data_IF_676572544123
#
_entry.id   IF_676572544123
#
_cell.length_a   1.000
_cell.length_b   1.000
_cell.length_c   1.000
_cell.angle_alpha   90.00
_cell.angle_beta   90.00
_cell.angle_gamma   90.00
#
_symmetry.space_group_name_H-M   'P 1'
#
loop_
_entity.id
_entity.type
_entity.pdbx_description
1 polymer ?
#
# COMPACT_ATOMS: atom_id res chain seq x y z
N UNK A 1 15.41 6.48 11.92
CA UNK A 1 14.47 6.33 11.20
C UNK A 1 13.44 5.49 12.30
N UNK A 2 13.87 4.91 13.25
CA UNK A 2 12.95 4.49 13.57
C UNK A 2 12.13 4.96 15.19
N UNK A 3 12.18 6.58 15.37
CA UNK A 3 11.62 7.61 15.90
C UNK A 3 10.71 8.04 15.33
N UNK A 4 10.80 8.41 13.79
CA UNK A 4 10.05 8.96 12.92
C UNK A 4 8.78 8.29 12.45
N UNK A 5 8.78 6.74 12.06
CA UNK A 5 8.27 5.91 11.69
C UNK A 5 7.44 6.06 12.77
N UNK A 6 7.52 5.84 14.30
CA UNK A 6 6.64 5.98 15.39
C UNK A 6 6.04 6.60 15.52
N UNK A 7 6.33 8.12 15.56
CA UNK A 7 5.69 9.50 15.42
C UNK A 7 4.45 9.53 14.14
N UNK A 8 4.85 9.32 12.86
CA UNK A 8 3.84 8.88 12.23
C UNK A 8 2.76 7.68 11.72
N UNK A 9 3.22 6.65 13.02
CA UNK A 9 1.97 5.90 13.03
C UNK A 9 1.49 6.11 14.10
N UNK A 10 1.64 6.61 15.23
CA UNK A 10 0.89 7.50 16.16
C UNK A 10 0.09 8.39 15.52
N UNK A 11 0.20 9.45 14.80
CA UNK A 11 -0.39 10.67 14.05
C UNK A 11 -1.00 10.16 13.29
N UNK A 12 -0.36 8.56 12.37
CA UNK A 12 -2.02 7.90 11.98
C UNK A 12 -3.33 7.75 12.58
N UNK A 13 -2.89 7.19 13.74
CA UNK A 13 -3.97 6.56 14.83
C UNK A 13 -4.67 7.46 14.84
N UNK A 14 -4.27 8.70 15.09
CA UNK A 14 -4.65 9.93 15.98
C UNK A 14 -6.01 10.31 14.82
N UNK A 15 -5.05 10.58 13.75
CA UNK A 15 -6.28 11.33 13.14
C UNK A 15 -7.07 10.06 12.37
N UNK A 16 -6.73 8.70 12.30
CA UNK A 16 -8.18 7.90 12.16
C UNK A 16 -9.26 7.86 12.88
N UNK A 17 -8.94 8.38 14.25
CA UNK A 17 -9.58 8.56 15.65
C UNK A 17 -10.60 9.96 15.84
N UNK A 18 -9.66 10.81 15.23
CA UNK A 18 -9.90 12.15 15.33
C UNK A 18 -11.33 12.27 14.68
N UNK A 19 -11.78 12.12 13.52
CA UNK A 19 -13.64 12.12 13.46
C UNK A 19 -14.62 11.52 14.12
N UNK A 20 -14.29 11.06 15.18
CA UNK A 20 -14.91 10.35 16.17
C UNK A 20 -15.42 11.29 17.41
N UNK A 21 -14.20 12.25 17.98
CA UNK A 21 -14.12 13.74 18.83
C UNK A 21 -14.79 14.49 18.27
N UNK A 22 -14.30 14.92 17.03
CA UNK A 22 -14.74 16.43 16.28
C UNK A 22 -14.93 16.22 14.92
N UNK A 23 -15.60 17.16 14.56
CA UNK A 23 -15.53 17.21 13.15
C UNK A 23 -14.70 17.80 11.95
N UNK A 24 -13.59 17.00 11.41
CA UNK A 24 -12.54 17.46 10.74
C UNK A 24 -12.58 17.65 9.49
N UNK A 25 -12.52 18.32 8.82
CA UNK A 25 -12.31 18.07 7.08
C UNK A 25 -12.03 17.29 6.54
N UNK A 26 -13.48 16.79 5.67
CA UNK A 26 -13.12 15.76 4.99
C UNK A 26 -11.72 15.61 3.90
N UNK A 27 -11.43 16.46 3.18
CA UNK A 27 -10.79 17.08 2.43
C UNK A 27 -9.18 16.62 2.93
N UNK A 28 -8.76 17.44 3.85
CA UNK A 28 -7.79 17.43 4.99
C UNK A 28 -7.57 16.17 5.12
N UNK A 29 -8.48 15.55 5.78
CA UNK A 29 -8.51 14.24 6.45
C UNK A 29 -7.80 13.20 5.80
N UNK A 30 -8.29 13.05 4.47
CA UNK A 30 -8.22 12.49 3.20
C UNK A 30 -6.37 12.49 2.75
N UNK A 31 -6.04 13.94 2.30
CA UNK A 31 -4.42 13.86 2.27
C UNK A 31 -3.65 13.55 3.20
N UNK A 32 -4.22 14.13 4.45
CA UNK A 32 -3.21 13.96 5.83
C UNK A 32 -2.96 12.12 6.01
N UNK A 33 -3.98 11.54 5.90
CA UNK A 33 -4.22 10.30 6.16
C UNK A 33 -3.48 8.97 4.94
N UNK A 34 -3.50 9.64 3.49
CA UNK A 34 -3.43 8.74 2.54
C UNK A 34 -2.01 9.60 2.63
N UNK A 35 -1.31 10.71 2.78
CA UNK A 35 0.16 10.97 2.90
C UNK A 35 0.72 9.98 4.16
N UNK A 36 0.24 10.30 5.36
CA UNK A 36 1.09 9.36 6.33
C UNK A 36 0.55 7.92 5.72
N UNK A 37 0.24 7.10 5.08
CA UNK A 37 0.06 6.03 4.86
C UNK A 37 1.09 5.36 4.52
N UNK A 38 1.27 6.42 2.87
CA UNK A 38 2.51 5.97 2.29
C UNK A 38 4.07 6.57 2.79
N UNK A 39 3.90 7.42 3.63
CA UNK A 39 5.11 7.60 4.79
C UNK A 39 5.22 6.57 5.52
N UNK A 40 4.20 6.28 6.34
CA UNK A 40 4.63 4.86 6.84
C UNK A 40 5.25 3.60 6.26
N UNK A 41 4.35 3.52 5.34
CA UNK A 41 4.07 2.39 4.70
C UNK A 41 5.92 2.49 3.64
N UNK A 42 6.17 3.26 3.29
CA UNK A 42 8.13 3.36 2.35
C UNK A 42 9.06 3.13 3.71
N UNK A 43 9.01 3.52 4.58
CA UNK A 43 9.80 3.49 5.78
C UNK A 43 9.85 2.26 6.37
N UNK A 44 8.45 1.48 6.24
CA UNK A 44 8.30 -0.16 6.97
C UNK A 44 9.10 -0.69 5.65
N UNK A 45 8.97 -0.83 4.52
CA UNK A 45 9.59 -1.54 3.46
C UNK A 45 10.78 -1.28 3.24
N UNK A 46 11.99 -0.29 4.00
CA UNK A 46 13.19 -0.62 3.90
C UNK A 46 13.46 -1.44 4.84
N UNK A 47 13.87 -2.78 4.54
CA UNK A 47 14.10 -3.82 5.38
C UNK A 47 15.72 -4.66 4.66
N UNK A 48 16.85 -5.07 5.37
CA UNK A 48 18.11 -5.65 5.17
C UNK A 48 18.11 -6.57 4.20
N UNK A 49 16.42 -7.67 4.10
CA UNK A 49 16.49 -8.28 3.45
C UNK A 49 16.42 -8.48 1.97
N UNK A 50 16.50 -8.79 1.03
CA UNK A 50 15.61 -8.32 -0.36
C UNK A 50 14.24 -9.16 -0.27
N UNK A 51 13.22 -8.17 -0.95
CA UNK A 51 11.52 -7.79 -1.34
C UNK A 51 11.11 -9.31 -1.56
N UNK A 52 10.33 -10.71 -1.32
CA UNK A 52 10.18 -11.49 -1.50
C UNK A 52 9.45 -11.56 -2.91
N UNK A 53 8.93 -10.53 -3.33
CA UNK A 53 8.15 -10.95 -4.67
C UNK A 53 8.48 -9.27 -5.28
N UNK A 54 9.67 -9.27 -6.21
CA UNK A 54 9.64 -8.12 -7.28
C UNK A 54 9.15 -8.73 -8.55
N UNK A 55 8.54 -7.21 -9.08
CA UNK A 55 7.66 -7.40 -10.24
C UNK A 55 8.30 -6.92 -11.33
N UNK A 56 8.34 -8.31 -12.12
CA UNK A 56 8.60 -8.31 -13.69
C UNK A 56 7.99 -7.25 -14.81
N UNK A 57 8.89 -6.78 -15.62
CA UNK A 57 7.97 -5.65 -16.72
C UNK A 57 7.17 -6.17 -17.66
N UNK A 58 7.00 -7.56 -17.54
CA UNK A 58 5.61 -8.12 -18.20
C UNK A 58 4.51 -8.48 -17.22
N UNK A 59 4.75 -8.58 -16.46
CA UNK A 59 3.59 -8.47 -14.91
C UNK A 59 3.38 -7.04 -15.16
N UNK A 60 4.19 -6.42 -14.84
CA UNK A 60 3.96 -4.83 -14.94
C UNK A 60 2.62 -4.23 -16.10
N UNK A 61 3.26 -4.68 -17.36
CA UNK A 61 2.48 -4.54 -18.39
C UNK A 61 0.55 -5.36 -18.87
N UNK A 62 0.69 -6.21 -17.95
CA UNK A 62 -0.79 -6.90 -17.67
C UNK A 62 -1.05 -6.47 -17.04
N UNK A 63 -1.09 -5.51 -15.66
CA UNK A 63 -1.58 -5.47 -14.41
C UNK A 63 -3.37 -4.54 -15.36
N UNK A 64 -2.80 -3.53 -16.06
CA UNK A 64 -4.11 -2.70 -16.22
C UNK A 64 -5.11 -3.73 -17.16
N UNK A 65 -4.83 -4.52 -17.55
CA UNK A 65 -5.30 -5.69 -18.40
C UNK A 65 -6.32 -6.61 -17.65
N UNK A 66 -5.49 -7.24 -16.12
CA UNK A 66 -6.01 -7.77 -15.91
C UNK A 66 -6.72 -7.60 -14.71
N UNK A 67 -6.61 -6.13 -14.55
CA UNK A 67 -7.91 -4.98 -13.43
C UNK A 67 -8.62 -4.96 -14.21
N UNK A 68 -8.43 -4.60 -15.96
CA UNK A 68 -9.90 -4.55 -16.67
C UNK A 68 -10.82 -6.18 -16.44
N UNK A 69 -9.89 -6.64 -16.62
CA UNK A 69 -10.80 -8.29 -16.40
C UNK A 69 -11.51 -8.72 -15.29
N UNK A 70 -10.86 -8.08 -14.44
CA UNK A 70 -11.29 -8.42 -12.71
C UNK A 70 -12.46 -7.29 -12.47
N UNK A 71 -11.84 -6.75 -12.94
CA UNK A 71 -13.37 -5.54 -12.79
C UNK A 71 -14.79 -5.52 -13.36
N UNK A 72 -14.79 -6.39 -14.78
CA UNK A 72 -14.94 -6.54 -15.51
C UNK A 72 -16.60 -7.29 -15.06
N UNK A 73 -15.51 -8.74 -14.81
CA UNK A 73 -16.05 -9.42 -14.04
C UNK A 73 -17.03 -9.44 -12.61
N UNK A 74 -16.15 -8.66 -11.45
CA UNK A 74 -16.96 -8.45 -11.07
C UNK A 74 -18.61 -7.66 -11.12
N UNK A 75 -18.09 -6.65 -12.26
CA UNK A 75 -19.79 -6.28 -12.65
C UNK A 75 -20.54 -7.11 -12.69
N UNK A 76 -20.50 -8.14 -13.87
CA UNK A 76 -20.76 -8.99 -14.25
C UNK A 76 -21.33 -10.00 -12.86
N UNK A 77 -20.80 -10.35 -11.71
CA UNK A 77 -21.34 -10.74 -10.86
C UNK A 77 -22.20 -10.06 -10.30
N UNK A 78 -22.08 -8.81 -10.09
CA UNK A 78 -23.14 -7.93 -9.26
C UNK A 78 -24.40 -8.04 -10.20
N UNK A 79 -24.46 -8.44 -11.49
CA UNK A 79 -25.63 -7.89 -12.49
C UNK A 79 -26.30 -9.65 -12.79
N UNK A 80 -25.80 -10.22 -12.33
CA UNK A 80 -26.20 -11.86 -12.59
C UNK A 80 -26.82 -12.23 -11.27
N UNK A 81 -25.89 -12.09 -9.86
CA UNK A 81 -25.83 -12.36 -8.48
C UNK A 81 -26.64 -11.87 -7.74
N UNK A 82 -27.46 -12.08 -7.10
CA UNK A 82 -27.88 -11.41 -5.66
C UNK A 82 -26.43 -10.53 -5.11
N UNK A 83 -26.89 -9.21 -4.88
CA UNK A 83 -25.79 -8.22 -3.96
C UNK A 83 -25.64 -9.27 -2.57
N UNK A 84 -26.02 -9.47 -2.01
CA UNK A 84 -25.56 -10.34 -0.62
C UNK A 84 -25.18 -11.43 -0.84
N UNK A 85 -25.13 -11.69 -1.69
CA UNK A 85 -24.27 -13.10 -1.74
C UNK A 85 -22.80 -13.11 -2.65
N UNK A 86 -22.57 -12.05 -3.23
CA UNK A 86 -21.47 -11.41 -3.94
C UNK A 86 -21.01 -10.77 -2.09
N UNK A 87 -21.42 -9.97 -1.91
CA UNK A 87 -20.65 -9.15 -0.40
C UNK A 87 -20.43 -10.04 0.67
N UNK A 88 -21.48 -10.88 0.77
CA UNK A 88 -20.94 -12.09 1.81
C UNK A 88 -19.81 -12.75 1.10
N UNK A 89 -19.32 -13.31 0.20
CA UNK A 89 -18.22 -14.17 -0.48
C UNK A 89 -17.01 -12.98 -0.57
N UNK A 90 -17.42 -11.71 -0.61
CA UNK A 90 -16.15 -11.14 -0.72
C UNK A 90 -15.36 -10.43 1.04
N UNK A 91 -16.64 -10.26 1.91
CA UNK A 91 -16.62 -10.49 3.17
C UNK A 91 -15.51 -11.47 3.73
N UNK A 92 -16.10 -12.44 3.16
CA UNK A 92 -15.24 -13.91 3.65
C UNK A 92 -13.67 -13.79 3.23
N UNK A 93 -13.67 -13.42 2.05
CA UNK A 93 -12.36 -12.70 1.43
C UNK A 93 -11.32 -12.11 2.28
N UNK A 94 -11.75 -10.84 2.75
CA UNK A 94 -11.12 -9.85 3.25
C UNK A 94 -11.14 -10.32 4.53
N UNK A 95 -11.78 -10.89 5.33
CA UNK A 95 -12.24 -11.04 6.56
C UNK A 95 -10.54 -12.14 7.15
N UNK A 96 -10.35 -12.91 5.82
CA UNK A 96 -8.99 -13.64 6.49
C UNK A 96 -7.50 -12.54 5.62
N UNK A 97 -7.94 -12.01 4.36
CA UNK A 97 -7.01 -11.34 4.50
C UNK A 97 -6.65 -10.46 5.25
N UNK A 98 -7.63 -9.68 6.15
CA UNK A 98 -7.97 -8.47 7.21
C UNK A 98 -7.19 -9.22 8.31
N UNK A 99 -7.44 -10.31 9.13
CA UNK A 99 -6.21 -10.98 9.63
C UNK A 99 -4.95 -11.19 9.40
N UNK A 100 -4.63 -11.61 8.13
CA UNK A 100 -3.11 -11.55 7.97
C UNK A 100 -2.42 -10.35 7.70
N UNK A 101 -3.14 -9.10 7.35
CA UNK A 101 -2.74 -7.81 6.92
C UNK A 101 -2.28 -7.08 8.57
N UNK A 102 -3.42 -6.73 9.23
CA UNK A 102 -3.90 -6.28 10.40
C UNK A 102 -3.15 -7.14 11.52
N UNK A 103 -2.39 -8.49 11.99
CA UNK A 103 -1.44 -9.17 12.37
C UNK A 103 0.02 -8.40 12.00
N UNK A 104 0.00 -8.45 10.62
CA UNK A 104 1.32 -8.31 10.13
C UNK A 104 1.49 -6.57 10.73
N UNK A 105 1.14 -5.86 10.55
CA UNK A 105 0.52 -4.92 10.65
C UNK A 105 0.95 -4.20 12.37
N UNK A 106 0.42 -5.25 13.26
CA UNK A 106 0.33 -5.03 14.72
C UNK A 106 2.03 -5.62 14.98
N UNK A 107 2.54 -6.73 13.88
CA UNK A 107 3.47 -7.62 14.36
C UNK A 107 4.63 -6.75 15.37
N UNK A 108 5.41 -5.65 14.45
CA UNK A 108 6.75 -4.80 15.12
C UNK A 108 6.50 -4.03 16.11
N UNK A 109 4.97 -3.87 17.15
CA UNK A 109 4.74 -3.42 18.16
C UNK A 109 4.61 -4.51 19.27
N UNK A 110 3.84 -5.80 18.84
CA UNK A 110 3.68 -6.68 19.44
C UNK A 110 5.02 -7.73 20.17
N UNK A 111 5.76 -7.93 18.82
CA UNK A 111 7.43 -8.42 18.94
C UNK A 111 8.38 -7.76 20.32
N UNK A 112 7.83 -6.65 20.56
CA UNK A 112 8.90 -5.55 21.83
C UNK A 112 7.99 -6.54 23.02
N UNK A 113 7.02 -7.29 23.09
CA UNK A 113 6.92 -7.54 24.50
C UNK A 113 6.58 -9.37 24.28
N UNK A 114 7.12 -10.00 23.23
CA UNK A 114 7.39 -11.32 23.38
C UNK A 114 8.41 -11.61 23.55
N UNK A 115 8.68 -13.25 24.06
CA UNK A 115 10.25 -13.65 24.59
C UNK A 115 10.87 -13.39 23.02
N UNK A 116 12.02 -13.56 22.65
CA UNK A 116 12.69 -13.67 21.61
C UNK A 116 12.79 -15.24 20.53
N UNK A 117 12.50 -16.21 21.69
CA UNK A 117 12.25 -17.47 20.98
C UNK A 117 11.34 -17.67 19.87
N UNK A 118 9.99 -16.91 20.69
CA UNK A 118 8.77 -17.10 19.84
C UNK A 118 8.75 -16.12 18.60
N UNK A 119 10.23 -15.82 18.03
CA UNK A 119 9.64 -14.82 16.98
C UNK A 119 11.32 -15.65 15.98
N UNK A 120 11.64 -16.53 16.15
CA UNK A 120 12.96 -17.45 15.57
C UNK A 120 12.43 -18.77 15.66
N UNK A 121 11.65 -19.45 15.62
CA UNK A 121 10.87 -20.35 15.90
C UNK A 121 10.00 -20.73 14.34
N UNK A 122 10.44 -20.59 13.14
CA UNK A 122 9.61 -20.60 11.80
C UNK A 122 9.11 -22.24 11.95
N UNK A 123 7.38 -21.78 12.18
CA UNK A 123 6.71 -23.39 11.82
C UNK A 123 6.39 -23.47 10.39
N UNK A 124 7.18 -24.26 9.62
CA UNK A 124 6.77 -24.85 7.90
C UNK A 124 5.59 -25.37 8.15
N UNK A 125 4.61 -25.20 7.10
CA UNK A 125 3.27 -26.38 7.52
C UNK A 125 3.57 -26.47 5.71
N UNK A 126 3.83 -27.87 5.36
CA UNK A 126 3.76 -28.44 4.01
C UNK A 126 2.51 -29.19 4.25
N UNK A 127 1.84 -28.62 3.29
CA UNK A 127 0.31 -29.32 2.43
C UNK A 127 0.53 -30.06 1.42
N UNK A 128 0.50 -31.59 1.92
CA UNK A 128 0.88 -32.70 0.71
C UNK A 128 0.06 -32.37 -0.43
N UNK A 129 -0.87 -31.67 -0.97
CA UNK A 129 -2.19 -31.97 -2.06
C UNK A 129 -1.77 -30.65 -2.97
N UNK A 130 -1.39 -29.73 -2.05
CA UNK A 130 -0.96 -28.42 -3.12
C UNK A 130 0.38 -28.05 -2.73
N UNK A 131 1.08 -28.72 -4.50
CA UNK A 131 2.79 -27.99 -4.49
C UNK A 131 3.18 -26.79 -4.05
N UNK A 132 2.80 -25.91 -4.10
CA UNK A 132 3.00 -24.33 -4.20
C UNK A 132 2.35 -23.70 -2.88
N UNK A 133 2.04 -24.14 -2.33
CA UNK A 133 1.48 -23.01 -1.06
C UNK A 133 2.30 -23.27 0.37
N UNK A 134 3.54 -22.81 0.27
CA UNK A 134 4.58 -23.05 1.86
C UNK A 134 4.26 -21.74 2.41
N UNK A 135 3.23 -22.53 3.53
CA UNK A 135 3.20 -21.24 4.49
C UNK A 135 3.59 -21.48 6.04
N UNK A 136 4.68 -20.29 5.97
CA UNK A 136 5.83 -20.15 7.11
C UNK A 136 4.66 -19.02 8.28
N UNK A 137 5.15 -20.13 8.98
CA UNK A 137 4.34 -18.70 10.21
C UNK A 137 5.02 -19.35 11.47
N UNK A 138 5.47 -17.47 11.97
CA UNK A 138 6.00 -18.03 13.23
C UNK A 138 4.59 -17.76 14.45
N UNK A 139 5.23 -18.07 15.63
CA UNK A 139 4.23 -17.96 17.09
C UNK A 139 3.61 -16.93 17.16
N UNK A 140 4.77 -16.15 17.02
CA UNK A 140 4.54 -14.43 16.75
C UNK A 140 3.36 -14.25 16.13
N UNK A 141 3.24 -14.49 14.79
CA UNK A 141 2.20 -14.19 13.85
C UNK A 141 0.63 -14.99 14.79
N UNK A 142 0.74 -15.80 15.34
CA UNK A 142 -0.55 -16.40 16.07
C UNK A 142 -0.71 -15.62 17.18
N UNK A 143 0.03 -15.33 17.72
CA UNK A 143 -0.60 -14.42 18.66
C UNK A 143 -1.14 -12.95 18.58
N UNK A 144 -0.38 -12.40 17.20
CA UNK A 144 -0.81 -11.14 16.90
C UNK A 144 -2.27 -11.58 16.08
N UNK A 145 -2.57 -12.62 15.32
CA UNK A 145 -3.68 -12.82 14.81
C UNK A 145 -5.10 -12.93 15.32
N UNK A 146 -4.87 -13.32 16.82
CA UNK A 146 -6.15 -13.44 18.31
C UNK A 146 -6.64 -12.22 18.02
N UNK A 147 -5.80 -11.04 18.27
CA UNK A 147 -6.51 -9.69 18.53
C UNK A 147 -7.31 -8.90 16.95
N UNK A 148 -6.29 -9.41 15.81
CA UNK A 148 -6.85 -9.57 14.37
C UNK A 148 -8.48 -10.06 14.14
N UNK A 149 -8.43 -11.29 14.83
CA UNK A 149 -9.73 -12.08 14.51
C UNK A 149 -11.00 -11.50 15.24
N UNK A 150 -10.41 -10.59 16.36
CA UNK A 150 -11.77 -10.24 17.02
C UNK A 150 -12.11 -9.18 16.64
N UNK A 151 -11.00 -8.36 16.05
CA UNK A 151 -11.58 -7.35 14.96
C UNK A 151 -12.23 -7.11 14.00
N UNK A 152 -11.26 -8.06 13.16
CA UNK A 152 -12.32 -8.62 11.93
C UNK A 152 -13.67 -9.30 12.08
N UNK A 153 -14.09 -10.02 13.38
CA UNK A 153 -15.33 -10.50 13.83
C UNK A 153 -16.44 -8.83 13.89
N UNK A 154 -15.94 -8.11 14.71
CA UNK A 154 -16.53 -7.46 14.72
C UNK A 154 -16.80 -6.18 13.30
N UNK A 155 -15.57 -6.13 12.58
CA UNK A 155 -15.81 -5.54 10.94
C UNK A 155 -17.04 -6.38 10.50
N UNK A 156 -17.11 -7.82 10.22
CA UNK A 156 -17.88 -8.48 9.64
C UNK A 156 -19.52 -8.36 10.41
N UNK A 157 -19.37 -7.81 11.74
CA UNK A 157 -20.97 -7.72 12.10
C UNK A 157 -21.32 -6.32 12.58
N UNK A 158 -20.64 -5.54 12.38
CA UNK A 158 -21.32 -3.84 12.47
C UNK A 158 -21.35 -2.61 11.32
N UNK A 159 -19.96 -3.90 10.06
CA UNK A 159 -19.18 -2.59 8.69
C UNK A 159 -19.42 -1.41 9.37
N UNK A 160 -18.50 -1.04 10.75
CA UNK A 160 -18.86 0.40 11.24
C UNK A 160 -17.44 0.84 9.76
N UNK A 161 -17.61 1.84 9.33
CA UNK A 161 -16.58 2.88 8.62
C UNK A 161 -15.14 2.99 9.54
N UNK A 162 -15.17 3.09 10.72
CA UNK A 162 -13.98 2.99 11.49
C UNK A 162 -12.84 1.85 11.19
N UNK A 163 -13.95 0.77 11.02
CA UNK A 163 -13.16 -0.71 11.03
C UNK A 163 -12.58 -1.03 9.53
N UNK A 164 -13.44 -0.45 8.62
CA UNK A 164 -13.02 -0.62 7.08
C UNK A 164 -11.51 0.32 7.03
N UNK A 165 -11.93 1.45 7.56
CA UNK A 165 -10.74 2.00 7.04
C UNK A 165 -9.52 1.78 8.08
N UNK A 166 -9.49 1.00 8.97
CA UNK A 166 -8.36 0.45 9.94
C UNK A 166 -8.05 -0.50 9.08
N UNK A 167 -8.91 -1.68 8.71
CA UNK A 167 -8.40 -2.86 7.38
C UNK A 167 -7.51 -2.26 6.75
N UNK A 168 -8.10 -1.58 5.71
CA UNK A 168 -7.97 -0.70 4.37
C UNK A 168 -6.68 -0.14 4.64
N UNK A 169 -6.04 0.61 5.99
CA UNK A 169 -5.11 1.08 6.36
C UNK A 169 -4.01 -0.01 6.30
N UNK A 170 -4.24 -0.86 7.13
CA UNK A 170 -3.43 -2.36 7.34
C UNK A 170 -3.12 -2.59 5.58
N UNK A 171 -4.02 -2.84 4.66
CA UNK A 171 -3.70 -3.62 3.59
C UNK A 171 -2.77 -2.58 2.44
N UNK A 172 -2.94 -1.00 2.85
CA UNK A 172 -2.43 -0.17 2.27
C UNK A 172 -0.97 0.10 3.15
N UNK A 173 -0.47 -0.36 4.31
CA UNK A 173 0.87 -0.26 4.49
C UNK A 173 1.69 -1.85 4.38
N UNK A 174 0.97 -2.93 4.27
CA UNK A 174 1.12 -3.88 4.27
C UNK A 174 1.85 -4.36 2.42
N UNK A 175 0.73 -3.73 2.00
CA UNK A 175 0.87 -3.86 0.22
C UNK A 175 2.40 -3.01 0.21
N UNK A 176 2.33 -1.78 0.50
CA UNK A 176 3.66 -0.75 0.52
C UNK A 176 5.01 -1.51 1.04
N UNK A 177 4.92 -2.47 1.93
CA UNK A 177 5.73 -2.97 2.83
C UNK A 177 6.51 -4.29 1.80
N UNK A 178 5.44 -5.03 1.36
CA UNK A 178 5.48 -6.12 0.90
C UNK A 178 5.45 -6.20 -1.00
N UNK A 179 5.14 -5.50 -1.38
CA UNK A 179 5.49 -5.23 -3.07
C UNK A 179 6.18 -4.60 -3.41
N UNK A 180 7.28 -4.90 -4.62
CA UNK A 180 7.95 -4.52 -5.03
C UNK A 180 8.60 -4.23 -5.89
N UNK A 181 8.64 -3.19 -7.06
CA UNK A 181 8.77 -2.94 -8.41
C UNK A 181 9.94 -3.80 -9.15
N UNK A 182 11.01 -3.69 -8.15
CA UNK A 182 12.68 -4.17 -8.94
C UNK A 182 13.43 -3.03 -9.47
N UNK A 183 12.27 -2.34 -10.26
CA UNK A 183 13.31 -1.26 -11.35
C UNK A 183 12.29 0.16 -11.59
N UNK A 184 12.75 1.31 -11.60
CA UNK A 184 12.49 2.15 -11.49
C UNK A 184 11.28 2.50 -13.47
N UNK A 185 12.32 1.44 -14.10
CA UNK A 185 11.56 1.11 -15.49
C UNK A 185 9.92 0.15 -15.45
N UNK A 186 10.29 -0.68 -15.22
CA UNK A 186 9.12 -1.33 -14.49
C UNK A 186 7.77 -0.44 -13.69
N UNK A 187 8.34 0.32 -12.95
CA UNK A 187 7.11 1.24 -12.34
C UNK A 187 6.65 2.50 -12.93
N UNK A 188 7.51 2.99 -13.77
CA UNK A 188 7.13 3.51 -14.64
C UNK A 188 6.07 3.03 -16.09
N UNK A 189 6.12 1.96 -16.54
CA UNK A 189 5.30 0.78 -17.05
C UNK A 189 3.77 0.47 -16.39
N UNK A 190 4.17 0.33 -14.80
CA UNK A 190 3.16 -0.10 -14.03
C UNK A 190 2.06 1.25 -14.06
N UNK A 191 2.37 2.54 -13.65
CA UNK A 191 2.13 3.58 -13.32
C UNK A 191 1.55 4.37 -14.76
N UNK A 192 2.16 4.72 -16.06
CA UNK A 192 1.41 4.75 -17.12
C UNK A 192 0.41 3.86 -17.70
N UNK A 193 0.47 2.93 -17.73
CA UNK A 193 -0.51 2.01 -18.41
C UNK A 193 -1.81 1.78 -17.10
N UNK A 194 -1.50 2.45 -15.55
CA UNK A 194 -2.69 2.29 -14.70
C UNK A 194 -3.45 4.06 -14.66
N UNK A 195 -2.04 4.99 -15.16
CA UNK A 195 -2.99 6.14 -16.01
C UNK A 195 -3.70 6.11 -17.05
N UNK A 196 -4.02 5.32 -18.31
CA UNK A 196 -4.36 4.96 -19.44
C UNK A 196 -6.05 4.31 -18.65
N UNK A 197 -6.10 3.08 -17.39
CA UNK A 197 -6.66 2.42 -16.86
C UNK A 197 -7.39 3.27 -16.35
N UNK A 198 -7.28 4.01 -15.86
CA UNK A 198 -8.19 5.26 -14.77
C UNK A 198 -8.91 5.89 -15.23
N UNK A 199 -8.43 6.48 -16.37
CA UNK A 199 -9.09 7.34 -17.06
C UNK A 199 -10.19 6.84 -18.07
N UNK A 200 -9.99 5.18 -18.78
CA UNK A 200 -10.87 4.92 -19.43
C UNK A 200 -12.31 4.41 -18.52
N UNK A 201 -11.60 3.59 -17.72
CA UNK A 201 -12.94 2.86 -16.59
C UNK A 201 -13.43 4.25 -15.89
N UNK A 202 -12.99 5.33 -15.02
CA UNK A 202 -14.19 6.69 -14.75
C UNK A 202 -14.86 6.89 -15.95
N UNK A 203 -14.25 7.52 -16.82
CA UNK A 203 -14.80 8.55 -17.51
C UNK A 203 -15.67 7.73 -18.57
N UNK A 204 -14.97 6.84 -19.42
CA UNK A 204 -16.13 6.49 -20.62
C UNK A 204 -17.03 5.36 -19.99
N UNK A 205 -16.47 4.81 -19.22
CA UNK A 205 -17.81 3.20 -18.49
C UNK A 205 -18.05 4.02 -17.17
N UNK A 206 -19.76 3.23 -17.21
CA UNK A 206 -20.22 3.73 -16.00
C UNK A 206 -19.92 1.94 -15.17
N UNK A 207 -19.00 1.31 -15.33
CA UNK A 207 -18.92 0.24 -14.58
C UNK A 207 -17.83 0.68 -13.28
N UNK A 208 -17.08 0.76 -13.23
CA UNK A 208 -16.33 1.48 -12.25
C UNK A 208 -17.18 1.90 -10.90
N UNK A 209 -18.08 3.09 -11.08
CA UNK A 209 -19.18 4.08 -10.45
C UNK A 209 -19.91 2.61 -9.81
N UNK A 210 -20.59 1.80 -10.96
CA UNK A 210 -21.58 0.78 -10.43
C UNK A 210 -21.14 -0.64 -9.61
N UNK A 211 -19.42 -0.80 -9.64
CA UNK A 211 -18.79 -1.56 -8.71
C UNK A 211 -18.73 -0.98 -7.74
N UNK A 212 -17.92 0.02 -7.47
CA UNK A 212 -18.02 1.10 -6.08
C UNK A 212 -19.24 1.33 -5.37
N UNK A 213 -20.37 1.65 -6.10
CA UNK A 213 -21.39 1.38 -5.04
C UNK A 213 -22.19 0.33 -4.56
N UNK A 214 -21.90 -0.87 -5.86
CA UNK A 214 -22.32 -2.00 -4.77
C UNK A 214 -21.86 -2.72 -4.14
N UNK A 215 -20.32 -2.41 -4.29
CA UNK A 215 -19.17 -3.21 -3.36
C UNK A 215 -19.39 -2.34 -1.86
N UNK A 216 -19.22 -3.53 -0.67
CA UNK A 216 -19.25 -3.39 0.61
C UNK A 216 -18.09 -4.03 1.19
N UNK A 217 -17.14 -3.65 0.85
CA UNK A 217 -16.05 -4.07 1.76
C UNK A 217 -14.77 -3.14 1.67
N UNK A 218 -13.94 -3.41 2.42
CA UNK A 218 -12.36 -2.69 3.10
C UNK A 218 -11.64 -2.42 1.42
N UNK A 219 -11.90 -2.08 0.41
CA UNK A 219 -11.35 -1.74 -0.83
C UNK A 219 -11.34 0.23 -1.32
N UNK A 220 -11.86 0.79 -0.19
CA UNK A 220 -11.77 2.04 0.00
C UNK A 220 -11.91 2.78 1.55
N UNK A 221 -10.94 3.64 1.54
CA UNK A 221 -11.11 4.64 3.09
C UNK A 221 -12.84 5.50 2.86
N UNK A 222 -13.05 5.07 3.77
CA UNK A 222 -14.81 6.13 4.33
C UNK A 222 -14.31 7.67 4.97
N UNK A 223 -14.79 8.49 4.80
CA UNK A 223 -14.62 9.60 5.50
C UNK A 223 -15.64 10.19 5.54
N UNK A 224 -16.17 10.53 7.18
CA UNK A 224 -18.00 10.99 7.21
C UNK A 224 -17.24 12.20 6.72
N UNK A 225 -18.63 12.97 6.35
CA UNK A 225 -18.49 14.23 5.77
C UNK A 225 -20.15 14.55 6.87
N UNK A 226 -19.68 16.50 6.56
CA UNK A 226 -21.00 16.68 7.29
C UNK A 226 -22.46 17.09 6.11
N UNK A 227 -22.35 16.47 5.07
CA UNK A 227 -23.43 16.64 3.91
C UNK A 227 -23.96 15.01 3.87
N UNK A 228 -25.45 15.82 4.52
CA UNK A 228 -26.43 14.33 4.03
C UNK A 228 -26.90 14.00 3.00
N UNK A 229 -25.98 14.22 1.50
CA UNK A 229 -26.47 13.77 0.06
C UNK A 229 -25.13 12.71 -0.03
N UNK A 230 -23.91 13.21 0.74
CA UNK A 230 -23.01 12.27 0.30
C UNK A 230 -22.15 11.93 1.75
N UNK A 231 -22.51 11.53 2.35
CA UNK A 231 -22.16 11.12 3.57
C UNK A 231 -20.69 10.48 3.84
N UNK A 232 -20.15 10.44 3.06
CA UNK A 232 -18.62 9.26 3.06
C UNK A 232 -18.02 10.56 1.83
N UNK A 233 -16.82 10.72 1.88
CA UNK A 233 -15.54 11.05 1.26
C UNK A 233 -15.14 9.73 0.67
N UNK A 234 -14.65 9.18 -0.18
CA UNK A 234 -13.91 8.17 -0.62
C UNK A 234 -12.90 7.83 -1.25
N UNK A 235 -11.78 7.56 -1.04
CA UNK A 235 -10.56 7.08 -1.87
C UNK A 235 -10.30 5.51 -1.43
N UNK A 236 -9.55 5.45 -3.25
CA UNK A 236 -9.97 4.27 -3.32
C UNK A 236 -8.19 3.67 -2.96
N UNK A 237 -8.13 2.12 -2.28
CA UNK A 237 -6.66 1.96 -1.53
C UNK A 237 -5.59 1.72 -2.65
N UNK A 238 -6.26 1.46 -4.08
CA UNK A 238 -5.06 1.83 -5.29
C UNK A 238 -4.60 2.64 -5.31
N UNK A 239 -5.41 4.06 -5.44
CA UNK A 239 -4.53 5.31 -5.35
C UNK A 239 -3.25 5.61 -4.47
N UNK A 240 -3.47 4.66 -3.28
CA UNK A 240 -2.45 5.12 -2.22
C UNK A 240 -1.61 3.83 -2.72
N UNK A 241 -1.28 2.97 -2.34
CA UNK A 241 -0.83 1.57 -2.93
C UNK A 241 0.05 2.09 -3.80
N UNK A 242 -0.80 2.13 -4.93
CA UNK A 242 0.14 1.79 -6.20
C UNK A 242 1.63 3.44 -6.27
N UNK A 243 0.90 4.28 -6.39
CA UNK A 243 1.97 5.08 -6.58
C UNK A 243 2.99 5.25 -5.03
N UNK A 244 2.39 4.76 -4.16
CA UNK A 244 2.98 4.17 -2.68
C UNK A 244 4.30 3.43 -3.05
N UNK A 245 4.20 2.52 -3.42
CA UNK A 245 4.90 1.52 -4.23
C UNK A 245 5.82 1.88 -4.98
N UNK A 246 5.85 3.04 -5.58
CA UNK A 246 7.21 3.96 -6.77
C UNK A 246 7.61 4.73 -6.07
N UNK A 247 6.94 5.65 -4.96
CA UNK A 247 7.56 6.38 -3.43
C UNK A 247 8.51 5.33 -3.19
N UNK A 248 8.24 4.03 -2.31
CA UNK A 248 9.06 3.46 -1.30
C UNK A 248 10.24 3.01 -2.55
N UNK A 249 10.22 2.93 -3.55
CA UNK A 249 11.44 2.71 -4.67
C UNK A 249 12.41 3.34 -4.24
N UNK A 250 11.84 5.04 -4.28
CA UNK A 250 12.87 5.98 -4.01
C UNK A 250 13.36 6.39 -3.17
N UNK A 251 12.59 5.88 -2.22
CA UNK A 251 13.25 5.77 -0.69
C UNK A 251 14.39 4.61 -0.55
N UNK A 252 14.34 3.28 -1.18
CA UNK A 252 15.20 2.20 -1.13
C UNK A 252 16.25 2.98 -2.17
N UNK A 253 16.01 3.43 -3.05
CA UNK A 253 17.38 3.91 -4.17
C UNK A 253 18.44 4.99 -3.22
N UNK A 254 17.68 6.02 -2.68
CA UNK A 254 18.55 6.41 -1.73
C UNK A 254 19.06 5.78 -0.82
N UNK A 255 18.61 5.05 0.22
CA UNK A 255 19.36 4.26 1.45
C UNK A 255 20.34 3.48 0.56
N UNK A 256 20.12 2.74 -0.26
CA UNK A 256 21.14 1.92 -0.87
C UNK A 256 22.69 2.47 -1.79
N UNK A 257 22.70 3.96 -1.95
CA UNK A 257 23.35 5.23 -2.12
C UNK A 257 24.38 5.36 -0.89
N UNK A 258 23.34 5.39 0.30
CA UNK A 258 23.79 5.68 1.97
C UNK A 258 24.16 7.84 2.12
N UNK A 259 22.79 7.88 1.11
CA UNK A 259 22.26 9.44 0.71
C UNK A 259 20.96 9.46 2.08
N UNK A 260 20.88 11.37 2.05
CA UNK A 260 19.71 11.41 2.24
C UNK A 260 18.78 11.43 1.82
N UNK A 261 17.48 10.97 1.99
CA UNK A 261 16.37 10.65 1.33
C UNK A 261 15.63 12.01 0.11
N UNK A 262 16.58 11.78 -0.21
CA UNK A 262 15.79 13.53 -1.41
C UNK A 262 15.40 13.09 -2.46
N UNK A 263 15.32 12.06 -3.22
CA UNK A 263 14.46 11.20 -4.18
C UNK A 263 13.00 10.78 -3.59
N UNK A 264 13.00 10.26 -2.45
CA UNK A 264 12.37 9.93 -1.36
C UNK A 264 11.30 11.13 -1.66
N UNK A 265 11.44 12.55 -0.68
CA UNK A 265 11.13 13.71 -0.87
C UNK A 265 10.54 14.12 -1.90
N UNK A 266 11.36 13.99 -2.68
CA UNK A 266 10.91 14.75 -4.24
C UNK A 266 9.84 13.48 -4.68
N UNK A 267 9.68 12.54 -4.85
CA UNK A 267 8.60 11.83 -5.16
C UNK A 267 7.55 11.76 -4.08
N UNK A 268 7.53 11.83 -3.11
CA UNK A 268 6.12 11.89 -1.82
C UNK A 268 6.27 13.74 -1.82
N UNK A 269 6.45 14.54 -2.40
CA UNK A 269 6.00 15.71 -2.75
C UNK A 269 5.35 15.70 -3.64
N UNK A 270 5.40 15.20 -5.18
CA UNK A 270 4.49 14.83 -5.60
C UNK A 270 3.58 14.12 -5.88
N UNK A 271 3.33 13.25 -4.89
CA UNK A 271 2.44 12.30 -4.58
C UNK A 271 1.29 13.37 -3.42
N UNK A 272 1.72 14.12 -2.67
CA UNK A 272 1.17 15.13 -1.78
C UNK A 272 0.33 15.63 -3.17
N UNK A 273 1.29 16.45 -3.90
CA UNK A 273 0.65 17.55 -4.57
C UNK A 273 -0.26 17.31 -5.31
N UNK A 274 -0.18 16.04 -6.29
CA UNK A 274 -0.83 15.31 -7.16
C UNK A 274 -2.39 14.96 -6.25
N UNK A 275 -2.51 14.30 -4.99
CA UNK A 275 -3.84 14.42 -4.18
C UNK A 275 -4.34 15.78 -4.05
N UNK A 276 -3.56 16.79 -3.92
CA UNK A 276 -4.57 18.00 -3.54
C UNK A 276 -4.95 18.49 -5.04
N UNK A 277 -4.47 18.25 -6.24
CA UNK A 277 -4.68 18.47 -7.37
C UNK A 277 -6.28 17.13 -7.47
N UNK A 278 -5.93 16.37 -7.42
CA UNK A 278 -6.82 15.62 -7.64
C UNK A 278 -8.29 16.32 -6.73
N UNK A 279 -8.41 16.36 -4.97
CA UNK A 279 -9.24 17.20 -4.84
C UNK A 279 -9.46 18.37 -5.07
N UNK A 280 -8.68 19.48 -5.49
CA UNK A 280 -9.25 20.69 -6.13
C UNK A 280 -9.74 20.60 -7.56
N UNK A 281 -9.66 19.96 -8.17
CA UNK A 281 -10.10 19.46 -9.23
C UNK A 281 -11.85 18.67 -9.20
N UNK A 282 -11.77 17.78 -8.48
CA UNK A 282 -12.87 17.17 -7.59
C UNK A 282 -14.03 18.17 -7.07
N UNK A 283 -13.83 19.07 -6.80
CA UNK A 283 -14.31 20.38 -5.86
C UNK A 283 -14.59 21.14 -7.10
N UNK A 284 -13.96 21.44 -8.27
CA UNK A 284 -14.51 22.59 -8.90
C UNK A 284 -15.62 21.65 -9.91
N UNK A 285 -15.21 20.91 -10.46
CA UNK A 285 -16.09 19.96 -11.46
C UNK A 285 -17.22 19.08 -10.45
N UNK A 286 -17.26 19.07 -9.25
CA UNK A 286 -18.31 18.65 -8.73
C UNK A 286 -18.63 16.31 -8.93
N UNK A 287 -17.96 16.47 -9.70
CA UNK A 287 -17.31 15.09 -10.34
C UNK A 287 -16.56 13.72 -10.06
N UNK A 288 -16.84 12.65 -10.28
CA UNK A 288 -15.73 12.04 -9.37
C UNK A 288 -14.65 12.19 -10.54
N UNK A 289 -13.54 12.59 -10.11
CA UNK A 289 -12.35 12.48 -10.98
C UNK A 289 -11.08 10.84 -10.80
N UNK A 290 -10.71 10.39 -11.69
CA UNK A 290 -9.72 9.29 -11.96
C UNK A 290 -8.23 10.05 -10.89
N UNK A 291 -7.90 9.27 -9.70
CA UNK A 291 -7.18 10.15 -9.43
C UNK A 291 -5.57 10.00 -9.84
N UNK A 292 -5.74 8.22 -10.32
CA UNK A 292 -4.31 8.17 -11.28
C UNK A 292 -3.24 9.29 -12.10
N UNK A 293 -4.77 9.69 -12.98
CA UNK A 293 -4.56 11.29 -13.73
C UNK A 293 -3.91 12.18 -13.06
N UNK A 294 -3.95 12.33 -11.49
CA UNK A 294 -3.21 13.53 -11.34
C UNK A 294 -1.65 13.34 -10.55
N UNK A 295 -1.99 12.09 -9.97
CA UNK A 295 -0.87 11.27 -9.13
C UNK A 295 0.15 10.76 -9.89
N UNK A 296 0.01 10.23 -11.27
CA UNK A 296 0.82 9.71 -11.83
C UNK A 296 1.89 10.80 -12.44
N UNK A 297 1.50 11.76 -13.40
CA UNK A 297 2.13 12.32 -13.76
C UNK A 297 2.79 13.44 -12.71
N UNK A 298 2.35 13.65 -11.31
CA UNK A 298 3.08 14.15 -10.53
C UNK A 298 4.54 13.94 -9.80
N UNK A 299 3.97 12.57 -9.52
CA UNK A 299 4.98 11.81 -8.79
C UNK A 299 6.10 11.45 -9.43
N UNK A 300 5.94 11.12 -11.01
CA UNK A 300 6.93 10.80 -12.11
C UNK A 300 7.44 12.34 -12.08
N UNK A 301 6.79 13.14 -12.72
CA UNK A 301 7.69 14.33 -12.68
C UNK A 301 8.55 15.38 -11.84
N UNK A 302 7.60 15.06 -10.37
CA UNK A 302 8.64 15.53 -9.57
C UNK A 302 10.08 15.31 -9.50
N UNK A 303 9.90 13.78 -9.61
CA UNK A 303 11.27 12.65 -9.10
C UNK A 303 12.05 13.10 -10.30
N UNK A 304 11.82 12.83 -12.00
CA UNK A 304 12.40 13.13 -13.19
C UNK A 304 12.84 14.84 -13.09
N UNK A 305 12.38 15.42 -12.68
CA UNK A 305 12.54 16.88 -12.71
C UNK A 305 14.48 17.16 -11.79
N UNK A 306 13.78 16.41 -10.31
CA UNK A 306 15.27 16.51 -9.31
C UNK A 306 16.07 15.29 -9.86
N UNK A 307 15.88 14.46 -10.44
CA UNK A 307 16.68 13.64 -11.61
C UNK A 307 17.78 14.66 -12.48
N UNK A 308 16.82 14.86 -13.19
CA UNK A 308 17.30 16.07 -14.33
C UNK A 308 18.23 17.57 -13.75
N UNK A 309 17.66 17.75 -12.60
CA UNK A 309 18.46 18.87 -12.10
C UNK A 309 19.88 18.14 -11.25
N UNK A 310 19.65 16.92 -10.79
CA UNK A 310 21.08 16.53 -10.02
C UNK A 310 22.10 16.43 -11.40
N UNK A 311 21.73 15.56 -12.45
CA UNK A 311 22.42 14.79 -13.27
C UNK A 311 22.52 13.38 -13.37
N UNK A 312 21.94 13.07 -12.33
CA UNK A 312 21.76 11.60 -11.61
C UNK A 312 20.49 10.69 -12.42
N UNK A 313 20.53 10.74 -13.50
CA UNK A 313 19.68 9.91 -14.57
C UNK A 313 20.08 9.10 -14.90
N UNK A 314 21.15 8.55 -15.32
CA UNK A 314 21.77 6.94 -15.51
C UNK A 314 22.04 5.90 -14.49
N UNK A 315 22.09 6.49 -13.19
CA UNK A 315 22.22 5.86 -12.04
C UNK A 315 20.64 5.25 -11.59
N UNK A 316 19.73 6.28 -11.45
CA UNK A 316 18.13 5.54 -11.82
C UNK A 316 17.93 4.70 -12.32
N UNK A 317 17.95 5.50 -13.87
CA UNK A 317 17.21 4.08 -14.76
C UNK A 317 18.26 2.65 -14.70
N UNK A 318 19.25 2.90 -14.20
CA UNK A 318 20.20 1.41 -13.89
C UNK A 318 19.74 0.91 -12.65
N UNK A 319 19.05 1.57 -11.69
CA UNK A 319 18.92 0.83 -10.30
C UNK A 319 17.71 -0.20 -10.34
N UNK A 320 18.43 -1.78 -10.07
CA UNK A 320 17.74 -2.84 -9.64
C UNK A 320 17.83 -3.63 -8.49
N UNK A 321 16.74 -3.57 -7.55
CA UNK A 321 16.62 -3.76 -6.21
C UNK A 321 16.85 -5.37 -5.58
N UNK A 322 17.16 -6.25 -7.00
CA UNK A 322 17.77 -7.48 -6.87
C UNK A 322 19.13 -7.34 -7.01
N UNK A 323 19.72 -6.67 -7.70
CA UNK A 323 21.52 -6.32 -7.87
C UNK A 323 21.78 -5.85 -6.54
N UNK A 324 21.06 -4.21 -6.07
CA UNK A 324 21.37 -3.78 -5.13
C UNK A 324 21.59 -4.68 -3.47
N UNK A 325 20.60 -5.74 -3.66
CA UNK A 325 20.54 -6.55 -2.26
C UNK A 325 21.84 -7.55 -2.22
N UNK A 326 21.88 -8.02 -3.41
CA UNK A 326 23.73 -8.93 -3.72
C UNK A 326 24.69 -7.84 -3.08
N UNK A 327 24.88 -7.04 -3.50
CA UNK A 327 26.01 -5.96 -3.41
C UNK A 327 26.21 -6.05 -1.71
N UNK A 328 24.96 -5.56 -1.11
CA UNK A 328 24.87 -5.30 0.20
C UNK A 328 25.14 -6.50 0.91
N UNK A 329 24.72 -7.75 0.47
CA UNK A 329 24.88 -8.76 1.25
C UNK A 329 26.69 -9.45 1.73
N UNK A 330 26.98 -9.15 0.54
CA UNK A 330 28.59 -9.95 0.22
C UNK A 330 29.61 -8.60 1.15
N UNK A 331 29.13 -7.12 0.83
CA UNK A 331 29.87 -6.56 1.89
C UNK A 331 29.46 -6.70 3.61
N UNK A 332 28.20 -7.14 4.02
CA UNK A 332 28.10 -7.37 5.41
C UNK A 332 29.03 -9.28 5.94
N UNK A 333 29.09 -9.54 4.39
CA UNK A 333 30.00 -10.90 4.92
C UNK A 333 31.36 -10.41 4.81
N UNK A 334 31.86 -9.64 3.90
CA UNK A 334 33.39 -9.27 3.84
C UNK A 334 33.62 -8.92 5.18
N UNK A 335 32.91 -8.06 6.07
CA UNK A 335 33.33 -7.41 7.30
C UNK A 335 33.29 -8.21 8.89
N UNK A 336 32.29 -9.33 8.40
CA UNK A 336 32.11 -10.52 9.86
C UNK A 336 33.29 -10.96 9.50
N UNK A 337 33.64 -11.88 8.41
CA UNK A 337 34.91 -12.32 8.15
C UNK A 337 36.17 -11.92 8.61
N UNK A 338 36.23 -10.12 8.65
CA UNK A 338 37.39 -9.74 9.20
C UNK A 338 36.99 -9.48 10.56
N UNK A 339 36.25 -9.38 11.30
CA UNK A 339 35.76 -9.25 12.82
C UNK A 339 36.54 -10.16 13.53
N UNK A 340 36.95 -11.73 12.48
CA UNK A 340 36.81 -13.18 13.11
C UNK A 340 38.44 -13.25 12.59
N UNK A 341 39.39 -12.78 12.27
CA UNK A 341 40.57 -12.97 11.96
C UNK A 341 41.89 -12.05 13.14
N UNK A 342 41.02 -11.61 13.48
CA UNK A 342 41.82 -10.77 14.80
C UNK A 342 41.32 -10.66 16.06
N UNK A 343 41.68 -12.07 17.11
CA UNK A 343 41.80 -12.36 18.22
C UNK A 343 42.90 -13.57 18.22
#
# INVERSE_FOLDING_TARGET
MKSVERIANVALAGLTLAPLVMKVDPNLNVILTASLTVFVGCYRSVKPTPPSETMSNEHAMRFPFVGSAMLLSLFLLFKFLSKDLVNAVLTCYFFVLGIVALSATLLPAIKRYLPTHWNQDIISWHFPYFRSLDVEFTRSQIVAAIPGTFFCAWYASQKHWLANNILGLSFCIQGIEMLSLGSFKTGAILLAGLFVYDIFWVFFTPVMVSVAKSFDAPIKLLFPTADTARPYSMLGLGDIVIPGIFVALALRFDVSRGKHSRYFRSAFLGYVVGLVLTIVVMNWFQAAQPALLYIVPSVIGFLAAHCIWNGEVKPLLAFDESKAANSSEESSDSDTNTSKKVE
#
